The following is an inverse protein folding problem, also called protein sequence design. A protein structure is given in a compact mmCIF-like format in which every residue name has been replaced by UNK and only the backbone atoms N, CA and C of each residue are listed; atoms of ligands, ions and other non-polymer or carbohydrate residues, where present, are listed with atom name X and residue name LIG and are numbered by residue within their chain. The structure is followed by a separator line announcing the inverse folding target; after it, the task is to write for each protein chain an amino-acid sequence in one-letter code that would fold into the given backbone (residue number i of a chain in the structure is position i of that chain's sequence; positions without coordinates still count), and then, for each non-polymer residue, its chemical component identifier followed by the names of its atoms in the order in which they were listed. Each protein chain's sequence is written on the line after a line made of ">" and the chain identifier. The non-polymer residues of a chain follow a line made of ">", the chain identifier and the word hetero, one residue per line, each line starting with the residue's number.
data_IF_859423503766
#
_entry.id   IF_859423503766
#
_cell.length_a   1.000
_cell.length_b   1.000
_cell.length_c   1.000
_cell.angle_alpha   90.00
_cell.angle_beta   90.00
_cell.angle_gamma   90.00
#
_symmetry.space_group_name_H-M   'P 1'
#
loop_
_entity.id
_entity.type
_entity.pdbx_description
1 polymer ?
#
# COMPACT_ATOMS: atom_id res chain seq x y z
N UNK A 1 7.17 -25.90 14.96
CA UNK A 1 7.83 -25.14 13.97
C UNK A 1 7.56 -23.48 14.33
N UNK A 2 8.98 -22.98 13.12
CA UNK A 2 8.84 -21.69 13.12
C UNK A 2 6.92 -21.43 12.43
N UNK A 3 6.78 -20.03 12.71
CA UNK A 3 5.43 -19.24 12.00
C UNK A 3 5.90 -18.10 11.50
N UNK A 4 5.45 -17.77 9.87
CA UNK A 4 5.67 -16.62 9.65
C UNK A 4 4.12 -15.86 9.12
N UNK A 5 4.25 -14.96 9.08
CA UNK A 5 2.99 -14.37 8.51
C UNK A 5 3.28 -13.65 7.24
N UNK A 6 2.23 -13.22 6.25
CA UNK A 6 2.53 -12.77 4.73
C UNK A 6 0.64 -12.08 5.53
N UNK A 7 0.96 -10.71 4.43
CA UNK A 7 -0.19 -9.58 4.08
C UNK A 7 -0.63 -10.55 3.07
N UNK A 8 -1.90 -9.85 3.26
CA UNK A 8 -3.27 -10.02 2.15
C UNK A 8 -3.34 -8.57 1.13
N UNK A 9 -3.81 -8.64 0.13
CA UNK A 9 -3.88 -7.75 -0.51
C UNK A 9 -4.45 -6.10 0.12
N UNK A 10 -5.51 -7.14 0.91
CA UNK A 10 -6.70 -5.86 1.74
C UNK A 10 -5.42 -5.61 3.16
N UNK A 11 -5.17 -6.31 3.66
CA UNK A 11 -3.76 -6.29 4.80
C UNK A 11 -3.18 -5.31 4.17
N UNK A 12 -2.24 -4.94 3.03
CA UNK A 12 -1.24 -3.91 2.06
C UNK A 12 -2.16 -2.74 1.98
N UNK A 13 -3.25 -2.80 2.04
CA UNK A 13 -4.31 -1.76 1.69
C UNK A 13 -4.32 -1.04 3.03
N UNK A 14 -4.83 -1.39 3.55
CA UNK A 14 -5.00 -1.17 5.17
C UNK A 14 -3.88 -0.46 5.80
N UNK A 15 -2.93 -1.05 5.50
CA UNK A 15 -1.59 -0.77 6.04
C UNK A 15 -0.99 0.63 5.67
N UNK A 16 -1.35 1.00 4.24
CA UNK A 16 -0.68 2.13 3.55
C UNK A 16 -1.20 3.36 3.58
N UNK A 17 -3.12 2.66 3.62
CA UNK A 17 -4.06 3.47 3.25
C UNK A 17 -4.33 4.74 3.70
N UNK A 18 -3.45 4.90 4.86
CA UNK A 18 -3.62 6.03 6.12
C UNK A 18 -2.40 6.50 7.02
N UNK A 19 -2.30 7.24 7.39
CA UNK A 19 -0.93 7.69 8.42
C UNK A 19 -1.24 7.23 9.56
N UNK A 20 -1.95 6.53 10.01
CA UNK A 20 -2.79 5.89 11.16
C UNK A 20 -1.57 5.32 11.78
N UNK A 21 -1.48 5.44 13.13
CA UNK A 21 -0.33 4.85 13.84
C UNK A 21 -0.73 3.70 14.79
N UNK A 22 -1.46 3.32 14.70
CA UNK A 22 -2.29 2.23 15.37
C UNK A 22 -1.51 1.17 15.55
N UNK A 23 -1.79 -0.03 16.55
CA UNK A 23 -0.92 -0.89 16.98
C UNK A 23 -0.50 -1.96 15.91
N UNK A 24 -2.26 -2.45 15.66
CA UNK A 24 -2.41 -2.66 13.81
C UNK A 24 -1.50 -2.19 12.69
N UNK A 25 -1.71 -1.14 12.45
CA UNK A 25 -0.63 -0.43 11.23
C UNK A 25 0.64 -1.04 11.46
N UNK A 26 1.34 -0.67 12.52
CA UNK A 26 2.37 -0.71 12.88
C UNK A 26 3.12 -2.42 12.98
N UNK A 27 2.08 -3.06 13.15
CA UNK A 27 2.43 -4.33 13.37
C UNK A 27 2.27 -4.68 11.22
N UNK A 28 1.02 -4.81 10.50
CA UNK A 28 1.43 -4.70 9.46
C UNK A 28 2.58 -3.71 8.80
N UNK A 29 2.73 -2.68 9.01
CA UNK A 29 3.99 -2.16 8.10
C UNK A 29 5.22 -3.29 8.36
N UNK A 30 5.50 -3.63 9.64
CA UNK A 30 6.31 -4.20 9.55
C UNK A 30 6.83 -5.56 8.96
N UNK A 31 5.89 -5.92 8.72
CA UNK A 31 4.97 -7.32 8.27
C UNK A 31 5.82 -7.18 6.81
N UNK A 32 5.06 -6.09 6.30
CA UNK A 32 5.47 -5.75 4.91
C UNK A 32 7.25 -5.82 4.65
N UNK A 33 7.49 -4.85 5.84
CA UNK A 33 9.03 -4.02 5.72
C UNK A 33 9.86 -5.87 5.49
N UNK A 34 9.46 -6.52 6.23
CA UNK A 34 10.33 -8.43 6.53
C UNK A 34 9.47 -9.42 5.78
N UNK A 35 8.41 -8.86 4.88
CA UNK A 35 8.28 -9.97 3.88
C UNK A 35 8.07 -11.62 4.23
N UNK A 36 7.74 -12.16 4.98
CA UNK A 36 7.51 -12.82 5.81
C UNK A 36 9.24 -13.79 5.94
N UNK A 37 10.15 -13.05 5.65
CA UNK A 37 11.79 -13.61 5.70
C UNK A 37 11.62 -13.90 7.46
N UNK A 38 11.51 -13.11 8.51
CA UNK A 38 11.23 -13.44 9.46
C UNK A 38 10.23 -14.28 10.30
N UNK A 39 10.44 -15.48 11.31
CA UNK A 39 9.79 -16.06 12.13
C UNK A 39 8.68 -15.43 13.00
N UNK A 40 7.88 -15.48 13.20
CA UNK A 40 6.91 -14.66 14.38
C UNK A 40 7.26 -15.31 15.55
N UNK A 41 7.81 -14.31 16.38
CA UNK A 41 7.93 -14.77 17.90
C UNK A 41 7.25 -14.10 18.58
N UNK A 42 6.77 -14.40 20.27
CA UNK A 42 6.23 -13.28 21.14
C UNK A 42 6.78 -11.88 21.29
N UNK A 43 8.44 -11.79 22.14
CA UNK A 43 8.99 -10.80 21.40
C UNK A 43 9.08 -10.08 20.33
N UNK A 44 8.80 -10.27 18.75
CA UNK A 44 9.23 -9.85 17.94
C UNK A 44 7.59 -8.96 17.65
N UNK A 45 6.99 -10.14 17.58
CA UNK A 45 5.16 -9.91 17.52
C UNK A 45 5.20 -8.12 18.60
N UNK A 46 5.23 -8.41 19.75
CA UNK A 46 5.46 -7.43 21.08
C UNK A 46 6.02 -5.68 20.29
N UNK A 47 7.18 -6.47 19.96
CA UNK A 47 8.16 -5.46 19.78
C UNK A 47 7.43 -4.49 18.36
N UNK A 48 6.73 -5.14 17.13
CA UNK A 48 6.56 -4.98 16.03
C UNK A 48 5.04 -3.87 16.50
N UNK A 49 3.85 -4.61 17.13
CA UNK A 49 2.70 -4.22 17.13
C UNK A 49 3.26 -2.83 17.74
N UNK A 50 4.11 -2.39 19.19
CA UNK A 50 4.58 -1.74 19.95
C UNK A 50 3.67 -1.55 21.08
N UNK A 51 3.27 -2.97 21.70
CA UNK A 51 2.62 -3.01 22.75
C UNK A 51 3.09 -3.96 23.91
N UNK A 52 2.31 -3.36 24.98
CA UNK A 52 3.25 -3.51 26.41
C UNK A 52 3.58 -4.86 27.10
N UNK A 53 2.59 -5.88 25.94
CA UNK A 53 2.52 -7.54 26.54
C UNK A 53 2.48 -8.22 25.12
N UNK A 54 2.72 -9.43 25.74
CA UNK A 54 2.84 -10.45 24.87
C UNK A 54 1.43 -10.67 24.43
N UNK A 55 0.77 -10.68 25.08
CA UNK A 55 -0.58 -10.66 25.13
C UNK A 55 -1.63 -10.00 24.29
N UNK A 56 -1.43 -8.27 24.62
CA UNK A 56 -2.00 -7.42 23.58
C UNK A 56 -1.39 -7.38 21.67
N UNK A 57 -0.24 -8.02 21.62
CA UNK A 57 0.59 -8.14 20.63
C UNK A 57 -0.16 -9.57 20.04
N UNK A 58 -0.37 -10.50 20.62
CA UNK A 58 -1.13 -11.77 19.75
C UNK A 58 -2.59 -11.34 19.91
N UNK A 59 -3.35 -10.37 20.81
CA UNK A 59 -4.94 -10.01 20.19
C UNK A 59 -4.87 -9.10 18.99
N UNK A 60 -3.68 -8.86 18.79
CA UNK A 60 -3.85 -7.62 17.13
C UNK A 60 -3.16 -8.53 16.32
N UNK A 61 -2.74 -9.50 16.47
CA UNK A 61 -2.20 -10.44 15.29
C UNK A 61 -3.67 -11.25 15.29
N UNK A 62 -4.53 -11.53 16.17
CA UNK A 62 -5.78 -12.67 16.14
C UNK A 62 -6.93 -11.64 15.46
N UNK A 63 -6.43 -10.64 15.73
CA UNK A 63 -7.74 -9.04 14.73
C UNK A 63 -7.32 -9.10 13.65
N UNK A 64 -6.16 -9.43 13.36
CA UNK A 64 -5.79 -9.06 11.82
C UNK A 64 -6.14 -10.13 11.16
N UNK A 65 -5.86 -11.39 11.44
CA UNK A 65 -6.02 -12.68 10.61
C UNK A 65 -7.40 -12.82 10.46
N UNK A 66 -8.50 -12.78 11.46
CA UNK A 66 -9.85 -12.60 11.76
C UNK A 66 -10.56 -11.44 10.21
N UNK A 67 -9.58 -10.49 9.96
CA UNK A 67 -10.06 -9.55 9.47
C UNK A 67 -9.58 -9.80 8.02
N UNK A 68 -9.12 -11.14 7.87
CA UNK A 68 -8.08 -11.00 6.36
C UNK A 68 -7.16 -10.19 6.08
N UNK A 69 -6.44 -10.10 6.60
CA UNK A 69 -5.40 -9.01 6.62
C UNK A 69 -3.96 -9.79 6.64
N UNK A 70 -3.73 -10.85 7.16
CA UNK A 70 -2.23 -11.18 7.99
C UNK A 70 -3.24 -13.22 7.40
N UNK A 71 -1.95 -13.86 6.61
CA UNK A 71 -2.16 -15.40 6.84
C UNK A 71 -1.06 -15.86 7.25
N UNK A 72 -1.09 -17.11 7.76
CA UNK A 72 -0.30 -17.75 8.64
C UNK A 72 0.46 -18.20 7.34
N UNK A 73 1.91 -18.64 7.39
CA UNK A 73 2.74 -19.68 7.03
C UNK A 73 3.60 -20.32 7.47
N UNK A 74 4.09 -22.23 7.47
CA UNK A 74 5.20 -22.88 8.19
C UNK A 74 6.42 -22.44 7.84
N UNK A 75 6.43 -22.10 6.44
CA UNK A 75 7.68 -21.30 5.16
C UNK A 75 8.01 -20.49 5.23
N UNK A 76 9.08 -19.95 5.67
CA UNK A 76 9.97 -17.98 5.26
C UNK A 76 10.18 -18.46 3.53
N UNK A 77 9.82 -16.74 3.52
CA UNK A 77 10.00 -16.11 2.01
C UNK A 77 11.26 -15.70 2.13
N UNK A 78 12.09 -15.80 0.81
CA UNK A 78 13.69 -14.96 0.41
C UNK A 78 13.11 -14.10 0.02
N UNK A 79 13.97 -12.38 0.38
CA UNK A 79 13.52 -11.52 -0.44
C UNK A 79 13.35 -11.88 -2.26
N UNK A 80 12.63 -11.41 -3.04
CA UNK A 80 12.44 -11.76 -4.26
C UNK A 80 13.45 -10.83 -5.32
N UNK A 81 14.04 -11.84 -5.93
CA UNK A 81 15.67 -10.82 -6.68
C UNK A 81 15.13 -9.75 -7.29
N UNK A 82 16.21 -9.14 -8.56
CA UNK A 82 16.10 -8.10 -8.47
C UNK A 82 15.94 -6.58 -7.69
N UNK A 83 16.49 -5.50 -8.55
CA UNK A 83 15.89 -4.12 -7.93
C UNK A 83 14.54 -3.93 -8.05
N UNK A 84 14.46 -2.92 -7.13
CA UNK A 84 12.88 -1.97 -7.36
C UNK A 84 13.04 -1.66 -8.37
N UNK A 85 13.38 -0.90 -9.10
CA UNK A 85 13.24 -0.36 -10.15
C UNK A 85 13.35 -1.13 -11.56
N UNK A 86 13.91 -2.36 -11.31
CA UNK A 86 13.48 -3.48 -12.52
C UNK A 86 12.26 -4.41 -12.25
N UNK A 87 11.77 -4.54 -10.92
CA UNK A 87 10.61 -4.72 -10.52
C UNK A 87 9.06 -4.21 -11.04
N UNK A 88 9.25 -2.80 -10.29
CA UNK A 88 8.31 -1.98 -10.34
C UNK A 88 7.05 -1.98 -11.51
N UNK A 89 7.85 -1.82 -12.99
CA UNK A 89 7.31 -1.92 -14.14
C UNK A 89 5.86 -2.60 -14.40
N UNK A 90 6.67 -4.44 -14.02
CA UNK A 90 6.03 -5.35 -14.54
C UNK A 90 4.22 -5.42 -13.43
N UNK A 91 4.86 -5.09 -11.81
CA UNK A 91 3.66 -4.92 -10.67
C UNK A 91 3.06 -4.02 -11.17
N UNK A 92 3.19 -3.08 -11.10
CA UNK A 92 2.25 -1.86 -11.79
C UNK A 92 1.04 -2.40 -13.14
N UNK A 93 1.77 -2.74 -14.25
CA UNK A 93 0.59 -3.52 -14.86
C UNK A 93 -0.17 -4.39 -14.46
N UNK A 94 0.46 -5.34 -13.25
CA UNK A 94 -0.59 -6.24 -12.88
C UNK A 94 -1.70 -5.26 -12.31
N UNK A 95 -1.42 -3.98 -11.92
CA UNK A 95 -2.98 -3.35 -10.68
C UNK A 95 -3.47 -2.93 -11.87
N UNK A 96 -3.46 -2.92 -13.20
CA UNK A 96 -4.63 -2.05 -14.21
C UNK A 96 -5.21 -3.10 -15.10
N UNK A 97 -6.65 -2.74 -15.13
CA UNK A 97 -6.95 -3.53 -16.06
C UNK A 97 -6.44 -3.41 -17.42
N UNK A 98 -6.02 -2.26 -18.01
CA UNK A 98 -5.59 -2.44 -18.96
C UNK A 98 -4.18 -1.89 -19.24
N UNK A 99 -3.60 -2.45 -18.26
CA UNK A 99 -1.76 -2.68 -18.03
C UNK A 99 -1.30 -1.09 -17.96
N UNK A 100 -2.17 -0.43 -17.23
CA UNK A 100 -1.01 1.16 -17.44
C UNK A 100 -1.78 1.58 -16.04
N UNK A 101 -0.29 2.31 -15.19
CA UNK A 101 -0.51 2.26 -14.12
C UNK A 101 0.82 3.27 -13.70
N UNK A 102 1.21 4.07 -12.70
CA UNK A 102 2.22 5.21 -12.96
C UNK A 102 2.23 5.14 -10.91
N UNK A 103 3.49 5.38 -10.41
CA UNK A 103 3.76 5.52 -8.98
C UNK A 103 4.65 6.67 -9.55
N UNK A 104 3.69 8.09 -8.57
CA UNK A 104 4.86 8.97 -8.14
C UNK A 104 4.53 9.27 -6.80
N UNK A 105 5.20 10.73 -6.20
CA UNK A 105 5.56 10.57 -5.13
C UNK A 105 4.32 12.35 -4.72
N UNK A 106 4.42 12.75 -3.82
CA UNK A 106 3.31 14.09 -3.61
C UNK A 106 3.85 15.47 -3.89
N UNK A 107 4.90 15.17 -4.65
CA UNK A 107 5.71 16.30 -4.75
C UNK A 107 5.90 16.33 -6.61
N UNK A 108 4.85 15.29 -7.21
CA UNK A 108 4.29 15.00 -8.93
C UNK A 108 5.45 14.41 -9.43
N UNK A 109 6.30 13.77 -9.13
CA UNK A 109 7.75 13.35 -9.88
C UNK A 109 7.06 11.91 -9.63
N UNK A 110 7.58 11.21 -10.68
CA UNK A 110 7.30 9.83 -10.62
C UNK A 110 8.32 8.77 -10.93
N UNK A 111 8.26 7.80 -9.81
CA UNK A 111 9.66 6.52 -10.09
C UNK A 111 9.11 5.49 -10.97
N UNK A 112 8.12 5.42 -11.30
CA UNK A 112 8.42 4.24 -12.39
C UNK A 112 6.68 4.27 -13.40
N UNK A 113 6.63 3.81 -13.99
CA UNK A 113 5.06 3.48 -15.11
C UNK A 113 5.16 2.15 -15.94
N UNK A 114 4.01 1.93 -16.25
CA UNK A 114 3.74 0.72 -17.30
C UNK A 114 2.33 1.54 -17.95
N UNK A 115 2.39 1.00 -19.07
CA UNK A 115 1.72 1.60 -20.08
C UNK A 115 1.36 2.75 -20.52
N UNK A 116 1.57 3.88 -20.08
CA UNK A 116 1.87 5.39 -20.00
C UNK A 116 3.33 5.94 -21.09
N UNK A 117 3.31 6.75 -21.97
CA UNK A 117 3.96 7.22 -22.74
C UNK A 117 4.86 7.82 -21.68
N UNK A 118 6.36 8.42 -22.00
CA UNK A 118 7.19 9.21 -20.52
C UNK A 118 6.54 10.73 -20.80
N UNK A 119 6.05 11.21 -21.39
CA UNK A 119 5.16 12.77 -21.52
C UNK A 119 4.19 13.29 -20.73
N UNK A 120 3.38 11.85 -20.84
CA UNK A 120 2.25 11.36 -20.50
C UNK A 120 2.19 11.37 -18.64
N UNK A 121 3.30 10.34 -18.56
CA UNK A 121 3.74 9.71 -16.93
C UNK A 121 4.36 11.35 -16.35
N UNK A 122 4.82 11.90 -17.15
CA UNK A 122 5.29 13.29 -16.46
C UNK A 122 3.96 13.90 -16.32
N UNK A 123 3.10 14.26 -16.71
CA UNK A 123 1.85 15.01 -16.95
C UNK A 123 0.85 14.62 -15.78
N UNK A 124 0.71 13.40 -15.78
CA UNK A 124 -0.03 12.32 -14.99
C UNK A 124 0.43 12.64 -13.43
N UNK A 125 1.52 12.23 -13.67
CA UNK A 125 2.76 12.64 -11.95
C UNK A 125 2.59 13.96 -11.14
N UNK A 126 2.07 14.96 -12.50
CA UNK A 126 1.98 16.30 -11.84
C UNK A 126 1.04 16.87 -11.22
N UNK A 127 -0.43 15.84 -12.08
CA UNK A 127 -1.90 16.01 -11.57
C UNK A 127 -2.05 15.25 -10.60
N UNK A 128 -1.15 14.35 -10.36
CA UNK A 128 -1.21 13.55 -8.92
C UNK A 128 -0.80 14.08 -7.58
N UNK A 129 0.08 15.21 -7.67
CA UNK A 129 1.00 16.07 -6.85
C UNK A 129 -0.67 17.12 -6.78
N UNK A 130 -1.21 17.32 -7.86
CA UNK A 130 -2.45 18.80 -7.21
C UNK A 130 -3.31 18.24 -7.02
N UNK A 131 -3.90 16.75 -7.25
CA UNK A 131 -5.31 16.23 -6.75
C UNK A 131 -4.38 15.67 -4.80
N UNK A 132 -3.69 15.18 -4.54
CA UNK A 132 -3.00 14.88 -3.51
C UNK A 132 -3.28 16.33 -2.43
N UNK A 133 -2.66 16.99 -3.14
CA UNK A 133 -2.69 18.71 -2.52
C UNK A 133 -4.12 19.55 -2.38
N UNK A 134 -4.97 19.04 -2.94
CA UNK A 134 -6.58 19.46 -3.37
C UNK A 134 -7.46 18.53 -2.25
N UNK A 135 -7.16 17.20 -2.10
CA UNK A 135 -7.32 16.54 -0.97
C UNK A 135 -7.03 16.76 0.79
N UNK A 136 -5.51 17.05 0.93
CA UNK A 136 -5.15 18.04 1.85
C UNK A 136 -5.69 19.03 1.98
N UNK A 137 -5.91 19.68 0.81
CA UNK A 137 -6.70 21.35 1.76
C UNK A 137 -7.82 21.00 1.71
N UNK A 138 -8.79 20.12 1.95
CA UNK A 138 -9.66 19.44 1.95
C UNK A 138 -10.39 18.78 2.97
N UNK A 139 -9.34 18.26 3.41
CA UNK A 139 -9.44 16.86 4.34
C UNK A 139 -10.41 17.52 5.92
N UNK A 140 -10.77 18.73 6.29
CA UNK A 140 -11.51 18.94 7.22
C UNK A 140 -12.79 18.53 7.00
N UNK A 141 -13.12 19.40 5.22
CA UNK A 141 -14.63 19.39 4.68
C UNK A 141 -14.65 17.97 4.70
N UNK A 142 -13.88 16.78 3.98
CA UNK A 142 -14.30 15.57 3.57
C UNK A 142 -14.36 14.62 4.76
N UNK A 143 -13.46 14.13 5.56
CA UNK A 143 -13.17 13.43 6.60
C UNK A 143 -13.73 13.82 7.84
N UNK A 144 -14.03 15.01 8.42
CA UNK A 144 -15.00 15.93 9.43
C UNK A 144 -16.11 15.74 9.39
N UNK A 145 -16.33 17.10 8.55
CA UNK A 145 -17.48 17.26 7.99
C UNK A 145 -19.05 16.55 7.51
N UNK A 146 -17.86 15.83 6.62
CA UNK A 146 -18.86 14.95 5.60
C UNK A 146 -18.87 13.10 6.09
N UNK A 147 -17.82 13.04 7.16
CA UNK A 147 -17.37 11.93 7.39
C UNK A 147 -16.75 10.73 6.10
N UNK A 148 -16.19 11.30 4.75
CA UNK A 148 -15.56 10.14 4.07
C UNK A 148 -14.21 9.64 4.06
N UNK A 149 -14.27 8.39 4.44
CA UNK A 149 -13.36 7.66 4.89
C UNK A 149 -12.21 7.33 3.60
N UNK A 150 -13.01 7.77 2.21
CA UNK A 150 -11.94 6.92 1.29
C UNK A 150 -10.88 8.52 1.12
N UNK A 151 -10.01 7.66 0.37
CA UNK A 151 -8.82 9.07 0.11
C UNK A 151 -8.56 9.04 -1.41
N UNK A 152 -9.28 7.97 -2.03
CA UNK A 152 -8.50 8.03 -3.62
C UNK A 152 -9.45 8.72 -4.15
N UNK A 153 -9.35 9.27 -5.25
CA UNK A 153 -10.18 10.62 -6.05
C UNK A 153 -10.00 9.39 -7.91
N UNK A 154 -10.93 9.52 -8.44
CA UNK A 154 -11.20 9.18 -9.93
C UNK A 154 -11.90 10.14 -10.79
N UNK A 155 -11.46 9.87 -11.65
CA UNK A 155 -12.72 10.30 -13.02
C UNK A 155 -13.25 8.50 -13.42
N UNK A 156 -14.86 9.26 -13.61
CA UNK A 156 -15.60 8.57 -13.68
C UNK A 156 -16.28 8.86 -15.10
N UNK A 157 -16.79 7.55 -16.04
CA UNK A 157 -17.46 7.46 -16.70
C UNK A 157 -18.88 7.18 -16.23
N UNK A 158 -19.66 7.85 -17.76
CA UNK A 158 -21.59 7.81 -16.93
C UNK A 158 -21.59 6.77 -16.27
N UNK A 159 -21.03 5.33 -16.62
CA UNK A 159 -21.86 4.27 -16.13
C UNK A 159 -20.87 4.04 -14.79
N UNK A 160 -20.04 4.84 -14.47
CA UNK A 160 -19.41 4.63 -12.57
C UNK A 160 -18.02 4.17 -12.79
N UNK A 161 -17.71 3.62 -13.74
CA UNK A 161 -16.30 2.91 -13.93
C UNK A 161 -15.41 4.24 -13.93
N UNK A 162 -14.03 3.84 -13.44
CA UNK A 162 -13.24 4.47 -13.53
C UNK A 162 -12.32 4.70 -14.70
N UNK A 163 -11.84 5.51 -14.94
CA UNK A 163 -10.91 5.61 -16.49
C UNK A 163 -9.68 6.23 -16.03
N UNK A 164 -9.34 6.42 -14.89
CA UNK A 164 -8.29 7.23 -14.42
C UNK A 164 -8.24 7.41 -12.86
N UNK A 165 -7.34 6.50 -11.73
CA UNK A 165 -7.64 6.69 -10.21
C UNK A 165 -6.38 7.00 -9.53
N UNK A 166 -6.59 7.72 -8.52
CA UNK A 166 -5.39 8.42 -7.88
C UNK A 166 -5.64 7.31 -6.18
N UNK A 167 -4.23 6.87 -5.79
CA UNK A 167 -4.38 6.26 -4.71
C UNK A 167 -3.46 6.89 -3.71
N UNK A 168 -3.52 7.93 -2.97
CA UNK A 168 -2.51 7.97 -2.05
C UNK A 168 -2.05 6.69 -1.27
N UNK A 169 -0.63 6.66 -0.59
CA UNK A 169 -0.23 5.54 -0.55
C UNK A 169 1.13 5.93 0.69
N UNK A 170 0.71 5.30 1.76
CA UNK A 170 1.56 5.94 3.27
C UNK A 170 2.56 4.97 3.72
N UNK A 171 3.90 5.03 3.96
CA UNK A 171 4.96 3.81 4.02
C UNK A 171 5.72 5.12 5.10
N UNK A 172 5.49 4.75 6.09
CA UNK A 172 6.20 5.53 7.29
C UNK A 172 6.36 6.87 6.55
N UNK A 173 7.18 7.40 6.75
CA UNK A 173 7.38 8.61 6.82
C UNK A 173 7.11 9.04 5.25
N UNK A 174 7.29 8.05 4.26
CA UNK A 174 6.94 8.83 2.76
C UNK A 174 5.78 8.56 2.29
N UNK A 175 5.57 9.30 1.53
CA UNK A 175 3.92 9.44 0.70
C UNK A 175 4.79 9.21 -0.76
N UNK A 176 3.66 8.00 -1.30
CA UNK A 176 3.35 7.97 -2.65
C UNK A 176 1.51 8.23 -3.38
N UNK A 177 1.90 8.42 -4.74
CA UNK A 177 0.63 8.36 -5.30
C UNK A 177 0.47 7.38 -6.26
N UNK A 178 -0.21 6.28 -6.09
CA UNK A 178 -0.60 5.08 -7.69
C UNK A 178 -1.61 5.72 -8.04
N UNK A 179 -1.13 5.88 -9.52
CA UNK A 179 -2.27 6.12 -10.37
C UNK A 179 -2.85 4.48 -11.47
N UNK A 180 -3.90 4.40 -11.69
CA UNK A 180 -3.97 3.48 -12.78
C UNK A 180 -5.03 3.99 -13.68
N UNK A 181 -4.48 3.56 -14.71
CA UNK A 181 -5.62 3.67 -16.09
C UNK A 181 -6.33 2.82 -15.91
N UNK A 182 -7.91 2.47 -16.08
CA UNK A 182 -8.88 1.75 -16.12
C UNK A 182 -9.37 1.59 -14.99
N UNK A 183 -9.68 0.30 -14.92
CA UNK A 183 -10.77 -0.94 -13.23
C UNK A 183 -8.96 -1.46 -12.65
N UNK A 184 -9.02 -0.72 -11.48
CA UNK A 184 -7.78 -1.20 -10.32
C UNK A 184 -8.06 -2.34 -10.09
N UNK A 185 -7.20 -2.82 -9.87
CA UNK A 185 -7.18 -4.20 -9.47
C UNK A 185 -5.93 -4.33 -8.39
N UNK A 186 -6.74 -3.99 -6.79
CA UNK A 186 -5.71 -3.59 -6.07
C UNK A 186 -5.99 -4.97 -5.14
N UNK A 187 -6.88 -5.79 -5.47
CA UNK A 187 -6.91 -7.06 -4.91
C UNK A 187 -5.74 -7.92 -5.53
N UNK A 188 -5.09 -7.55 -6.19
CA UNK A 188 -4.02 -8.68 -6.71
C UNK A 188 -3.02 -8.48 -5.86
N UNK A 189 -1.95 -9.84 -5.81
CA UNK A 189 -1.08 -10.22 -5.15
C UNK A 189 -0.17 -8.90 -5.83
N UNK A 190 0.06 -8.34 -6.60
CA UNK A 190 1.34 -7.21 -7.10
C UNK A 190 1.06 -6.43 -6.43
N UNK A 191 -0.09 -5.92 -5.98
CA UNK A 191 0.17 -4.88 -4.46
C UNK A 191 0.57 -5.06 -3.35
N UNK A 192 0.18 -6.52 -3.04
CA UNK A 192 1.48 -7.01 -1.86
C UNK A 192 2.96 -6.50 -1.90
N UNK A 193 3.13 -7.58 -3.30
CA UNK A 193 4.97 -7.21 -3.67
C UNK A 193 4.95 -5.72 -3.78
N UNK A 194 4.61 -4.72 -4.46
CA UNK A 194 4.57 -3.37 -3.95
C UNK A 194 5.09 -2.60 -3.27
N UNK A 195 3.80 -2.91 -1.95
CA UNK A 195 4.22 -2.20 -1.09
C UNK A 195 5.18 -2.99 0.10
N UNK A 196 5.47 -4.41 -0.05
CA UNK A 196 6.68 -4.78 0.87
C UNK A 196 7.95 -4.36 -0.38
N UNK A 197 8.06 -3.78 -1.48
CA UNK A 197 9.35 -3.51 -1.71
C UNK A 197 9.65 -2.12 -1.39
N UNK A 198 8.85 -1.12 -1.49
CA UNK A 198 8.46 0.10 -1.07
C UNK A 198 8.77 0.14 0.43
N UNK A 199 8.35 -0.58 1.01
CA UNK A 199 8.63 -0.11 2.64
C UNK A 199 9.72 -1.03 2.96
N UNK A 200 10.52 -1.97 2.33
CA UNK A 200 12.07 -2.40 2.26
C UNK A 200 13.10 -1.20 1.95
N UNK A 201 12.99 -0.45 1.24
CA UNK A 201 13.00 0.75 -0.03
C UNK A 201 13.18 2.13 1.11
N UNK A 202 12.30 2.18 1.69
CA UNK A 202 11.68 3.52 1.99
C UNK A 202 10.83 4.15 3.58
N UNK A 203 10.58 2.84 3.95
CA UNK A 203 10.18 2.55 5.36
C UNK A 203 11.25 2.81 6.67
#
# INVERSE_FOLDING_TARGET
>A
GALYAELTPAGAWYAVSTRDEGSDRQLLLQLLQHGGELALTEARLQEWSATDSPAQALAVLYRLQRLGFVSGSLTGRSEPAGSLESRLPALLAALSGEGRALLADDNGLYYATAGFRHEAAEQIAALAGDIVSLGRRHARLLNQNLGLGAQAWALIDPAGHAELSFHPLYLGRQSFVLVIGGQPRLGDNAFVAMTEALCRRYA
#
